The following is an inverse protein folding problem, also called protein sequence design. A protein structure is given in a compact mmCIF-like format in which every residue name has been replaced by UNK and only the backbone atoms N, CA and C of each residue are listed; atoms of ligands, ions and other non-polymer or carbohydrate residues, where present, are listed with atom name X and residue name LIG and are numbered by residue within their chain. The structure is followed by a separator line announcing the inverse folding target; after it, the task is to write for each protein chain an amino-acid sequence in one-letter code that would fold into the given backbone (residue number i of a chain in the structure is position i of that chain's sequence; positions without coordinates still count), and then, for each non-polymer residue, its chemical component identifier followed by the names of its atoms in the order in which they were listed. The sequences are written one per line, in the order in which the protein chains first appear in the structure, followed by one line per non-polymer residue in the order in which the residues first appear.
data_IF_363694115175
#
_entry.id   IF_363694115175
#
_cell.length_a   1.000
_cell.length_b   1.000
_cell.length_c   1.000
_cell.angle_alpha   90.00
_cell.angle_beta   90.00
_cell.angle_gamma   90.00
#
_symmetry.space_group_name_H-M   'P 1'
#
loop_
_entity.id
_entity.type
_entity.pdbx_description
1 polymer ?
#
# COMPACT_ATOMS: atom_id res chain seq x y z
N UNK A 1 8.45 5.90 -11.86
CA UNK A 1 8.15 5.86 -10.92
C UNK A 1 7.07 7.27 -10.45
N UNK A 2 5.77 7.47 -10.94
CA UNK A 2 5.45 8.34 -10.10
C UNK A 2 4.75 8.08 -8.57
N UNK A 3 5.86 8.75 -7.59
CA UNK A 3 5.90 8.42 -5.95
C UNK A 3 4.24 9.33 -5.98
N UNK A 4 3.00 8.69 -5.40
CA UNK A 4 2.07 9.51 -5.19
C UNK A 4 2.36 9.37 -3.59
N UNK A 5 3.39 9.96 -2.79
CA UNK A 5 3.42 9.74 -1.20
C UNK A 5 1.96 10.40 -0.74
N UNK A 6 1.44 11.15 -1.66
CA UNK A 6 0.12 12.01 -0.83
C UNK A 6 -1.06 10.99 -1.18
N UNK A 7 -1.10 9.88 -1.56
CA UNK A 7 -2.17 9.26 -1.47
C UNK A 7 -2.38 7.93 -0.50
N UNK A 8 -0.70 7.82 -0.33
CA UNK A 8 -0.16 6.57 0.77
C UNK A 8 -0.13 7.31 1.86
N UNK A 9 -0.25 8.53 1.96
CA UNK A 9 -0.15 9.48 3.31
C UNK A 9 -1.36 9.29 3.50
N UNK A 10 -2.30 9.97 2.82
CA UNK A 10 -4.03 10.05 3.37
C UNK A 10 -4.48 8.44 3.54
N UNK A 11 -4.00 7.51 3.28
CA UNK A 11 -4.53 5.96 2.65
C UNK A 11 -4.17 5.70 4.81
N UNK A 12 -2.97 6.16 4.83
CA UNK A 12 -2.56 5.70 6.24
C UNK A 12 -3.30 6.69 7.48
N UNK A 13 -3.65 7.97 7.17
CA UNK A 13 -3.76 8.78 7.73
C UNK A 13 -5.37 8.57 8.38
N UNK A 14 -6.33 8.21 7.18
CA UNK A 14 -7.96 7.55 7.53
C UNK A 14 -7.48 6.31 8.62
N UNK A 15 -6.66 5.40 8.29
CA UNK A 15 -6.36 4.50 8.93
C UNK A 15 -5.95 4.57 10.15
N UNK A 16 -5.40 5.79 11.08
CA UNK A 16 -5.25 6.50 12.29
C UNK A 16 -6.37 7.39 12.32
N UNK A 17 -6.82 7.68 11.88
CA UNK A 17 -8.23 8.44 12.44
C UNK A 17 -9.07 7.75 12.81
N UNK A 18 -9.24 6.07 12.19
CA UNK A 18 -10.40 5.17 12.28
C UNK A 18 -10.41 4.88 13.74
N UNK A 19 -8.83 4.21 13.89
CA UNK A 19 -8.17 3.75 15.05
C UNK A 19 -8.55 4.95 16.60
N UNK A 20 -8.24 5.93 16.35
CA UNK A 20 -8.50 7.06 17.18
C UNK A 20 -9.99 7.53 17.56
N UNK A 21 -10.65 6.67 16.60
CA UNK A 21 -12.31 6.95 16.81
C UNK A 21 -12.61 5.81 17.52
N UNK A 22 -12.20 4.82 17.60
CA UNK A 22 -12.52 3.25 17.90
C UNK A 22 -12.06 3.60 19.64
N UNK A 23 -10.58 4.14 19.98
CA UNK A 23 -10.14 4.19 20.99
C UNK A 23 -10.84 5.04 22.16
N UNK A 24 -11.33 6.50 21.49
CA UNK A 24 -12.12 7.27 21.97
C UNK A 24 -13.50 7.00 22.73
N UNK A 25 -14.12 6.00 21.79
CA UNK A 25 -15.45 5.72 21.52
C UNK A 25 -15.50 4.61 22.74
N UNK A 26 -14.83 3.26 22.85
CA UNK A 26 -14.14 2.73 24.06
C UNK A 26 -13.80 3.89 25.60
N UNK A 27 -13.08 4.24 25.35
CA UNK A 27 -12.44 5.15 26.47
C UNK A 27 -14.11 6.08 27.29
N UNK A 28 -14.73 6.34 25.90
CA UNK A 28 -15.92 6.90 26.59
C UNK A 28 -17.09 6.10 27.11
N UNK A 29 -17.42 5.05 26.33
CA UNK A 29 -18.48 4.16 27.12
C UNK A 29 -18.14 3.30 28.24
N UNK A 30 -16.18 3.18 28.84
CA UNK A 30 -15.88 2.64 29.55
C UNK A 30 -15.87 3.72 30.94
N UNK A 31 -16.16 5.18 30.58
CA UNK A 31 -16.21 6.29 31.55
C UNK A 31 -17.53 6.17 31.69
N UNK A 32 -18.90 5.90 31.01
CA UNK A 32 -19.80 5.65 31.97
C UNK A 32 -20.01 4.69 32.01
N UNK A 33 -19.41 3.50 32.32
CA UNK A 33 -19.49 2.13 33.05
C UNK A 33 -18.86 2.16 34.29
N UNK A 34 -17.97 2.97 34.76
CA UNK A 34 -17.41 3.10 35.41
C UNK A 34 -17.98 4.30 36.84
N UNK A 35 -18.39 5.10 35.51
CA UNK A 35 -19.20 6.30 37.22
C UNK A 35 -20.14 5.67 37.91
N UNK A 36 -19.97 5.59 39.32
CA UNK A 36 -20.79 4.69 40.24
C UNK A 36 -22.14 5.40 40.51
N UNK A 37 -22.33 6.69 39.65
CA UNK A 37 -23.31 7.51 40.32
C UNK A 37 -24.47 7.69 39.29
N UNK A 38 -25.71 7.11 39.69
CA UNK A 38 -27.06 6.99 38.50
C UNK A 38 -27.21 9.13 37.94
N UNK A 39 -26.68 9.78 38.81
CA UNK A 39 -26.64 11.21 38.69
C UNK A 39 -25.64 11.64 37.84
N UNK A 40 -26.17 12.17 36.62
CA UNK A 40 -25.26 12.86 35.72
C UNK A 40 -25.50 14.69 36.38
N UNK A 41 -24.46 15.46 36.34
CA UNK A 41 -24.46 17.05 36.11
C UNK A 41 -24.32 17.44 35.20
N UNK A 42 -24.95 18.05 34.79
CA UNK A 42 -25.12 18.54 33.30
C UNK A 42 -25.50 20.11 33.59
N UNK A 43 -24.79 20.80 33.40
CA UNK A 43 -25.06 22.47 33.47
C UNK A 43 -25.65 22.94 35.11
N UNK A 44 -25.33 21.94 35.76
CA UNK A 44 -25.62 22.49 37.20
C UNK A 44 -27.34 21.47 37.58
N UNK A 45 -27.78 20.54 36.45
CA UNK A 45 -29.31 20.13 36.50
C UNK A 45 -28.78 18.44 36.57
N UNK A 46 -29.31 18.21 38.46
CA UNK A 46 -28.99 16.47 38.74
C UNK A 46 -29.81 15.92 37.57
N UNK A 47 -29.08 15.14 36.80
CA UNK A 47 -30.28 14.36 36.00
C UNK A 47 -29.57 12.75 36.96
N UNK A 48 -31.09 12.06 37.10
CA UNK A 48 -31.08 10.41 37.46
C UNK A 48 -31.61 9.86 36.67
N UNK A 49 -30.72 8.58 35.65
CA UNK A 49 -30.88 8.21 34.46
C UNK A 49 -31.22 6.70 34.95
N UNK A 50 -32.25 6.00 34.84
CA UNK A 50 -32.41 4.39 35.08
C UNK A 50 -31.25 3.89 34.07
N UNK A 51 -30.86 2.93 34.97
CA UNK A 51 -29.79 1.78 34.58
C UNK A 51 -29.83 1.22 33.17
N UNK A 52 -30.88 1.11 32.76
CA UNK A 52 -30.93 0.97 31.17
C UNK A 52 -30.49 2.24 30.32
N UNK A 53 -31.02 3.49 30.63
CA UNK A 53 -30.67 4.45 30.07
C UNK A 53 -28.85 5.15 29.96
N UNK A 54 -28.37 4.82 31.19
CA UNK A 54 -26.98 4.34 30.83
C UNK A 54 -26.22 3.42 29.80
N UNK A 55 -26.66 2.30 29.90
CA UNK A 55 -26.22 1.48 28.99
C UNK A 55 -26.51 1.82 27.13
N UNK A 56 -27.88 2.52 26.95
CA UNK A 56 -28.11 3.19 26.17
C UNK A 56 -27.00 4.07 25.77
N UNK A 57 -26.74 4.98 26.62
CA UNK A 57 -26.08 6.12 26.62
C UNK A 57 -24.32 5.66 26.22
N UNK A 58 -23.93 4.75 27.03
CA UNK A 58 -22.69 4.35 27.45
C UNK A 58 -22.63 3.50 25.71
N UNK A 59 -23.57 2.42 25.13
CA UNK A 59 -23.43 1.98 23.83
C UNK A 59 -23.19 3.28 22.77
N UNK A 60 -24.22 4.21 22.81
CA UNK A 60 -23.71 5.28 21.82
C UNK A 60 -22.38 5.91 21.43
N UNK A 61 -21.34 6.06 22.27
CA UNK A 61 -20.00 6.55 21.99
C UNK A 61 -19.61 4.96 21.08
N UNK A 62 -19.31 4.29 21.94
CA UNK A 62 -19.50 3.04 21.18
C UNK A 62 -19.58 2.29 19.55
N UNK A 63 -20.79 2.26 19.60
CA UNK A 63 -21.63 2.14 18.23
C UNK A 63 -20.58 2.88 17.07
N UNK A 64 -20.57 4.40 17.74
CA UNK A 64 -19.98 5.69 16.94
C UNK A 64 -18.57 5.39 16.63
N UNK A 65 -17.79 5.02 17.41
CA UNK A 65 -16.30 4.66 17.69
C UNK A 65 -16.45 3.33 16.65
N UNK A 66 -16.57 2.26 17.03
CA UNK A 66 -16.51 0.85 15.81
C UNK A 66 -17.52 1.67 14.21
N UNK A 67 -18.76 1.97 14.45
CA UNK A 67 -19.07 2.68 13.19
C UNK A 67 -17.74 3.53 11.90
N UNK A 68 -17.73 4.91 12.75
CA UNK A 68 -16.30 5.32 12.57
C UNK A 68 -15.04 4.77 12.14
N UNK A 69 -14.36 4.05 13.13
CA UNK A 69 -13.73 3.05 12.60
C UNK A 69 -13.82 2.48 11.31
N UNK A 70 -14.53 1.25 11.32
CA UNK A 70 -15.16 0.38 9.94
C UNK A 70 -15.27 1.63 8.58
N UNK A 71 -15.89 2.93 8.65
CA UNK A 71 -15.73 3.36 7.52
C UNK A 71 -14.62 4.20 7.38
N UNK A 72 -13.58 4.73 8.43
CA UNK A 72 -12.17 5.03 7.98
C UNK A 72 -11.25 4.22 7.85
N UNK A 73 -11.40 3.17 7.94
CA UNK A 73 -10.71 1.91 8.05
C UNK A 73 -11.28 1.28 6.20
N UNK A 74 -12.24 1.42 6.02
CA UNK A 74 -12.41 0.88 4.51
C UNK A 74 -12.07 2.25 3.48
N UNK A 75 -12.62 3.30 3.72
CA UNK A 75 -11.94 4.78 2.99
C UNK A 75 -10.48 4.19 3.13
N UNK A 76 -9.82 4.20 3.96
CA UNK A 76 -7.83 3.81 3.56
C UNK A 76 -7.74 2.60 2.96
N UNK A 77 -8.92 1.54 2.59
CA UNK A 77 -8.25 0.04 2.22
C UNK A 77 -8.70 0.53 0.82
N UNK A 78 -9.70 0.92 0.29
CA UNK A 78 -10.19 1.20 -1.03
C UNK A 78 -8.65 2.05 -1.63
N UNK A 79 -8.79 2.89 -1.06
CA UNK A 79 -7.27 4.09 -1.40
C UNK A 79 -6.06 3.08 -1.98
N UNK A 80 -5.77 1.99 -1.22
CA UNK A 80 -4.60 1.34 -0.98
C UNK A 80 -4.77 0.42 -2.18
N UNK A 81 -5.98 -0.02 -2.24
CA UNK A 81 -6.37 -1.14 -3.38
C UNK A 81 -6.24 -0.57 -5.01
N UNK A 82 -7.32 1.03 -5.11
CA UNK A 82 -6.64 1.52 -6.02
C UNK A 82 -5.14 2.24 -6.38
N UNK A 83 -4.06 2.65 -5.10
CA UNK A 83 -3.18 2.61 -5.44
C UNK A 83 -2.12 1.14 -6.21
N UNK A 84 -2.65 0.08 -5.61
CA UNK A 84 -2.27 -1.08 -6.24
C UNK A 84 -2.65 -1.54 -7.27
N UNK A 85 -3.80 -1.08 -8.02
CA UNK A 85 -4.34 -1.58 -9.32
C UNK A 85 -3.47 -0.61 -10.37
N UNK A 86 -3.24 0.52 -9.82
CA UNK A 86 -2.51 1.62 -10.37
C UNK A 86 -1.17 1.19 -11.06
N UNK A 87 -0.75 0.94 -10.17
CA UNK A 87 0.79 0.09 -10.26
C UNK A 87 0.84 -0.91 -11.07
N UNK A 88 0.22 -2.12 -11.18
CA UNK A 88 -0.28 -3.51 -11.80
C UNK A 88 -0.16 -2.78 -13.12
N UNK A 89 -1.36 -1.79 -13.48
CA UNK A 89 -1.74 -1.44 -14.97
C UNK A 89 -0.91 -0.80 -15.62
N UNK A 90 0.59 -0.03 -15.16
CA UNK A 90 1.05 0.42 -15.06
C UNK A 90 2.57 -0.03 -15.76
N UNK A 91 2.83 -1.14 -14.74
CA UNK A 91 3.78 -2.39 -15.03
C UNK A 91 3.74 -3.42 -16.26
N UNK A 92 1.99 -3.44 -16.23
CA UNK A 92 1.94 -4.10 -17.17
C UNK A 92 1.85 -3.18 -18.92
N UNK A 93 1.39 -1.93 -19.09
CA UNK A 93 1.70 -1.06 -19.71
C UNK A 93 3.11 -1.22 -20.27
N UNK A 94 4.38 -0.87 -19.43
CA UNK A 94 5.04 -1.05 -19.55
C UNK A 94 5.65 -2.69 -20.58
N UNK A 95 5.94 -3.36 -19.58
CA UNK A 95 6.02 -4.99 -20.08
C UNK A 95 5.61 -5.26 -21.92
N UNK A 96 4.21 -4.08 -22.34
CA UNK A 96 3.41 -4.61 -23.69
C UNK A 96 4.51 -3.46 -24.38
N UNK A 97 5.02 -2.50 -23.83
CA UNK A 97 5.63 -1.54 -24.61
C UNK A 97 7.31 -1.67 -24.88
N UNK A 98 7.54 -2.42 -23.90
CA UNK A 98 8.85 -3.07 -23.86
C UNK A 98 8.78 -4.30 -25.28
N UNK A 99 8.01 -5.08 -25.32
CA UNK A 99 7.74 -6.63 -25.83
C UNK A 99 7.58 -5.68 -27.46
N UNK A 100 6.74 -4.65 -27.48
CA UNK A 100 6.57 -4.00 -28.45
C UNK A 100 8.26 -3.42 -29.27
N UNK A 101 8.68 -2.58 -28.89
CA UNK A 101 10.06 -2.42 -28.97
C UNK A 101 11.09 -3.38 -29.54
N UNK A 102 11.22 -4.54 -28.80
CA UNK A 102 11.68 -6.17 -29.09
C UNK A 102 11.24 -6.43 -30.35
N UNK A 103 9.55 -6.30 -30.80
CA UNK A 103 9.69 -6.63 -32.47
C UNK A 103 9.86 -5.53 -33.42
N UNK A 104 10.30 -3.93 -32.77
CA UNK A 104 10.76 -2.97 -33.59
C UNK A 104 11.93 -3.02 -34.14
N UNK A 105 12.80 -3.91 -33.27
CA UNK A 105 14.40 -3.60 -33.57
C UNK A 105 14.51 -4.68 -34.20
N UNK A 106 14.97 -4.43 -35.35
CA UNK A 106 15.36 -5.60 -36.49
C UNK A 106 16.71 -5.67 -35.46
N UNK A 107 16.88 -7.60 -35.31
CA UNK A 107 18.12 -7.85 -35.29
C UNK A 107 19.37 -7.53 -36.64
N UNK A 108 20.02 -6.45 -36.30
CA UNK A 108 21.07 -6.39 -37.55
C UNK A 108 21.83 -7.52 -36.66
N UNK A 109 21.86 -8.91 -37.37
CA UNK A 109 23.11 -9.85 -37.81
C UNK A 109 24.49 -9.06 -38.03
N UNK A 110 25.12 -8.60 -37.03
CA UNK A 110 26.14 -8.06 -36.64
C UNK A 110 27.23 -9.80 -37.54
N UNK A 111 27.47 -9.65 -38.78
CA UNK A 111 28.07 -10.68 -39.51
C UNK A 111 28.98 -10.68 -38.55
N UNK A 112 29.40 -11.95 -38.41
CA UNK A 112 31.04 -12.12 -37.60
C UNK A 112 31.77 -11.67 -38.46
N UNK A 113 32.52 -10.31 -38.86
CA UNK A 113 34.13 -10.72 -39.28
C UNK A 113 35.40 -11.52 -39.41
N UNK A 114 34.60 -11.87 -40.62
CA UNK A 114 36.14 -12.96 -40.85
C UNK A 114 37.16 -12.63 -40.54
N UNK A 115 38.01 -12.69 -39.64
CA UNK A 115 39.26 -12.68 -39.38
C UNK A 115 40.40 -13.34 -40.21
N UNK A 116 40.88 -12.31 -41.39
CA UNK A 116 41.63 -12.80 -42.17
C UNK A 116 42.50 -13.63 -41.73
N UNK A 117 42.63 -14.48 -42.43
CA UNK A 117 43.59 -15.55 -41.87
C UNK A 117 45.04 -15.21 -42.52
N UNK A 118 45.91 -14.75 -41.56
CA UNK A 118 47.25 -14.54 -41.88
C UNK A 118 47.94 -15.60 -42.61
N UNK A 119 48.37 -15.65 -43.66
CA UNK A 119 49.12 -16.64 -45.05
C UNK A 119 50.41 -17.29 -43.65
N UNK A 120 50.55 -18.40 -43.22
CA UNK A 120 51.49 -19.27 -43.00
C UNK A 120 52.50 -19.29 -43.74
N UNK A 121 53.71 -19.04 -43.76
CA UNK A 121 54.73 -18.91 -44.43
C UNK A 121 55.18 -20.80 -44.55
N UNK A 122 55.68 -21.79 -45.67
CA UNK A 122 55.95 -23.08 -45.45
C UNK A 122 56.94 -22.82 -44.91
N UNK A 123 57.53 -24.07 -44.03
CA UNK A 123 58.15 -23.99 -43.26
C UNK A 123 59.38 -24.76 -44.44
N UNK A 124 60.57 -24.40 -44.06
CA UNK A 124 62.12 -24.35 -44.78
C UNK A 124 62.73 -26.13 -45.07
N UNK A 125 63.40 -26.85 -45.82
CA UNK A 125 63.63 -28.10 -45.71
C UNK A 125 64.82 -28.53 -44.59
N UNK A 126 64.51 -29.87 -44.31
CA UNK A 126 64.94 -30.69 -43.69
C UNK A 126 66.97 -30.88 -44.33
N UNK A 127 67.96 -30.50 -43.89
CA UNK A 127 69.30 -30.97 -43.97
C UNK A 127 68.87 -31.90 -43.31
N UNK A 128 69.63 -33.67 -44.21
CA UNK A 128 69.66 -34.50 -43.40
C UNK A 128 71.71 -34.41 -43.23
N UNK A 129 72.13 -34.52 -42.44
CA UNK A 129 73.34 -34.38 -41.77
C UNK A 129 73.35 -35.80 -41.33
N UNK A 130 73.89 -37.23 -41.95
CA UNK A 130 74.44 -38.50 -42.15
C UNK A 130 74.40 -38.68 -40.42
#
# INVERSE_FOLDING_TARGET
MSNHPFLKFMAVLFKVIGIVLLVLGIVSALGFYTGSNNTFDIFGFRFTFPSAVRWGLALTPLVAGVLGFLWYYTLGSVISVLLETNRTSQATAKSIKDIELTWVTPRTSATPALTEATPVAPPAPTETVV
#
